data_IF_572571407332
#
_entry.id   IF_572571407332
#
_cell.length_a   1.000
_cell.length_b   1.000
_cell.length_c   1.000
_cell.angle_alpha   90.00
_cell.angle_beta   90.00
_cell.angle_gamma   90.00
#
_symmetry.space_group_name_H-M   'P 1'
#
loop_
_entity.id
_entity.type
_entity.pdbx_description
1 polymer ?
#
# COMPACT_ATOMS: atom_id res chain seq x y z
N UNK A 1 22.76 -10.27 -6.53
CA UNK A 1 22.65 -11.19 -5.51
C UNK A 1 21.38 -10.42 -5.04
N UNK A 2 20.14 -10.99 -5.14
CA UNK A 2 19.04 -10.40 -4.34
C UNK A 2 18.91 -11.31 -2.90
N UNK A 3 19.28 -10.84 -1.68
CA UNK A 3 18.94 -11.30 -0.44
C UNK A 3 17.44 -11.11 -0.29
N UNK A 4 16.58 -11.85 -0.80
CA UNK A 4 15.56 -11.91 -0.28
C UNK A 4 15.64 -12.68 1.48
N UNK A 5 15.31 -11.70 2.22
CA UNK A 5 15.85 -11.87 3.65
C UNK A 5 14.88 -12.68 4.27
N UNK A 6 14.95 -14.01 4.19
CA UNK A 6 15.24 -14.78 5.45
C UNK A 6 16.40 -15.21 6.24
N UNK A 7 16.40 -14.35 7.34
CA UNK A 7 17.60 -15.24 8.63
C UNK A 7 19.18 -14.29 8.26
N UNK A 8 19.54 -13.38 7.29
CA UNK A 8 20.64 -13.32 7.44
C UNK A 8 20.65 -11.70 6.61
N UNK A 9 19.60 -10.56 6.81
CA UNK A 9 19.81 -9.26 6.82
C UNK A 9 20.41 -8.51 8.42
N UNK A 10 21.22 -7.92 8.29
CA UNK A 10 21.55 -7.39 10.06
C UNK A 10 20.51 -5.99 10.23
N UNK A 11 19.64 -6.06 11.54
CA UNK A 11 18.88 -5.26 11.94
C UNK A 11 20.12 -4.22 12.16
N UNK A 12 21.00 -4.38 12.50
CA UNK A 12 21.86 -2.92 13.25
C UNK A 12 22.18 -2.19 11.64
N UNK A 13 22.08 -2.62 10.33
CA UNK A 13 22.31 -2.28 9.13
C UNK A 13 21.00 -1.16 8.61
N UNK A 14 19.65 -1.93 9.17
CA UNK A 14 18.65 -1.35 8.78
C UNK A 14 18.29 -0.11 9.59
N UNK A 15 18.67 -0.65 10.93
CA UNK A 15 18.39 0.65 11.84
C UNK A 15 19.65 2.11 11.33
N UNK A 16 20.58 1.82 10.79
CA UNK A 16 21.60 2.75 10.22
C UNK A 16 21.27 3.53 8.92
N UNK A 17 20.98 2.85 7.68
CA UNK A 17 19.94 3.18 7.01
C UNK A 17 18.36 4.09 7.12
N UNK A 18 17.41 3.36 8.03
CA UNK A 18 16.63 4.39 9.01
C UNK A 18 17.01 5.64 9.20
N UNK A 19 18.49 6.19 10.57
CA UNK A 19 18.75 7.09 10.85
C UNK A 19 18.94 8.32 9.52
N UNK A 20 19.99 7.55 8.73
CA UNK A 20 20.63 8.02 7.32
C UNK A 20 19.11 8.43 6.56
N UNK A 21 18.06 8.32 6.61
CA UNK A 21 16.54 8.77 5.94
C UNK A 21 16.54 8.32 4.80
N UNK A 22 17.54 6.60 4.94
CA UNK A 22 16.74 6.42 3.27
C UNK A 22 16.45 5.37 3.26
N UNK A 23 15.82 4.67 3.99
CA UNK A 23 14.45 3.86 4.25
C UNK A 23 12.97 4.83 3.39
N UNK A 24 12.82 3.96 2.63
CA UNK A 24 11.03 4.36 1.97
C UNK A 24 10.52 2.91 2.65
N UNK A 25 9.41 3.22 3.18
CA UNK A 25 8.60 1.51 3.81
C UNK A 25 7.47 1.95 2.41
N UNK A 26 7.53 0.63 2.17
CA UNK A 26 6.09 0.40 1.09
C UNK A 26 5.03 -0.74 2.27
N UNK A 27 3.65 -0.13 2.39
CA UNK A 27 2.96 -0.36 3.01
C UNK A 27 1.94 -0.92 2.63
N UNK A 28 1.84 -2.24 2.69
CA UNK A 28 0.50 -3.11 2.65
C UNK A 28 -0.98 -3.20 3.32
N UNK A 29 -1.84 -4.22 3.09
CA UNK A 29 -2.84 -4.03 3.72
C UNK A 29 -3.01 -4.75 4.83
N UNK A 30 -2.01 -5.75 4.95
CA UNK A 30 -1.91 -6.59 6.34
C UNK A 30 -1.74 -5.18 7.74
N UNK A 31 -1.36 -3.88 7.28
CA UNK A 31 -1.12 -3.01 8.15
C UNK A 31 -2.22 -1.97 8.72
N UNK A 32 -3.49 -2.70 8.33
CA UNK A 32 -4.99 -2.23 8.22
C UNK A 32 -5.44 -2.83 8.82
N UNK A 33 -5.73 -2.54 9.93
CA UNK A 33 -6.92 -3.32 10.91
C UNK A 33 -7.98 -2.77 11.90
N UNK A 34 -9.18 -3.20 11.43
CA UNK A 34 -10.58 -3.11 12.37
C UNK A 34 -10.10 -3.68 13.43
N UNK A 35 -11.38 -3.13 14.10
CA UNK A 35 -11.51 -3.39 15.80
C UNK A 35 -13.48 -4.25 15.24
N UNK A 36 -12.93 -5.37 15.59
CA UNK A 36 -14.63 -6.41 15.19
C UNK A 36 -15.34 -6.41 16.36
N UNK A 37 -14.86 -5.98 17.53
CA UNK A 37 -15.49 -6.35 18.98
C UNK A 37 -14.39 -7.60 19.49
N UNK A 38 -14.15 -8.63 18.90
CA UNK A 38 -14.04 -10.04 19.47
C UNK A 38 -12.23 -10.17 19.23
N UNK A 39 -11.93 -8.80 18.52
CA UNK A 39 -10.52 -9.10 17.77
C UNK A 39 -10.02 -7.75 16.57
N UNK A 40 -8.81 -7.77 16.68
CA UNK A 40 -8.90 -7.03 15.38
C UNK A 40 -8.62 -8.21 14.19
N UNK A 41 -9.78 -7.19 13.08
CA UNK A 41 -9.27 -7.99 11.78
C UNK A 41 -8.92 -7.26 10.51
N UNK A 42 -8.10 -7.59 9.51
CA UNK A 42 -8.24 -7.14 8.33
C UNK A 42 -9.04 -6.32 8.00
N UNK A 43 -8.74 -5.45 7.38
CA UNK A 43 -9.90 -4.04 6.87
C UNK A 43 -10.30 -4.70 5.49
N UNK A 44 -9.47 -5.40 4.38
CA UNK A 44 -10.42 -6.08 3.19
C UNK A 44 -10.99 -7.35 3.51
N UNK A 45 -10.99 -7.59 4.68
CA UNK A 45 -11.94 -9.11 5.06
C UNK A 45 -13.21 -8.25 5.50
N UNK A 46 -13.15 -7.34 5.95
CA UNK A 46 -14.44 -6.44 6.63
C UNK A 46 -15.15 -6.19 5.18
N UNK A 47 -14.31 -5.13 3.92
CA UNK A 47 -15.05 -4.76 2.63
C UNK A 47 -15.25 -5.56 2.52
N UNK A 48 -14.98 -6.84 2.33
CA UNK A 48 -15.31 -7.93 1.20
C UNK A 48 -16.72 -8.71 1.97
N UNK A 49 -16.82 -8.29 3.20
CA UNK A 49 -17.88 -9.30 4.00
C UNK A 49 -18.87 -8.47 3.72
N UNK A 50 -19.30 -6.99 4.07
CA UNK A 50 -20.06 -6.18 3.72
C UNK A 50 -20.47 -5.44 2.51
N UNK A 51 -19.87 -5.82 1.30
CA UNK A 51 -19.82 -5.58 -0.30
C UNK A 51 -21.15 -6.53 -0.72
N UNK A 52 -20.61 -7.97 0.01
CA UNK A 52 -21.03 -9.19 -0.58
C UNK A 52 -22.65 -9.06 0.27
N UNK A 53 -22.99 -8.60 1.90
CA UNK A 53 -23.86 -8.37 2.30
C UNK A 53 -24.84 -7.62 1.47
N UNK A 54 -24.07 -6.33 1.11
CA UNK A 54 -24.80 -5.27 0.43
C UNK A 54 -25.76 -6.11 -0.65
N UNK A 55 -25.12 -6.56 -1.74
CA UNK A 55 -25.79 -7.29 -2.68
C UNK A 55 -26.16 -8.74 -2.58
N UNK A 56 -26.27 -9.15 -1.45
CA UNK A 56 -27.22 -10.19 -0.98
C UNK A 56 -26.47 -11.85 -1.29
N UNK A 57 -24.75 -11.52 -1.20
CA UNK A 57 -24.27 -12.97 -1.75
C UNK A 57 -24.15 -13.69 -0.56
N UNK A 58 -24.41 -14.88 -0.47
CA UNK A 58 -24.56 -15.61 0.88
C UNK A 58 -23.90 -16.84 0.58
N UNK A 59 -23.26 -17.50 -1.05
CA UNK A 59 -23.03 -18.87 -1.30
C UNK A 59 -21.43 -18.75 -1.35
N UNK A 60 -20.92 -17.88 -1.66
CA UNK A 60 -19.26 -17.32 -2.28
C UNK A 60 -18.56 -17.04 -0.75
N UNK A 61 -17.60 -18.00 -0.95
CA UNK A 61 -16.49 -17.59 0.21
C UNK A 61 -15.77 -16.41 0.03
N UNK A 62 -15.72 -15.63 0.94
CA UNK A 62 -14.90 -14.22 1.03
C UNK A 62 -13.39 -14.55 0.80
N UNK A 63 -12.69 -14.20 0.29
CA UNK A 63 -11.57 -14.61 0.20
C UNK A 63 -10.67 -13.42 0.29
N UNK A 64 -10.63 -12.24 -0.25
CA UNK A 64 -10.14 -11.00 -0.49
C UNK A 64 -11.01 -9.94 -0.72
N UNK A 65 -10.82 -8.38 -0.97
CA UNK A 65 -11.52 -7.41 -1.40
C UNK A 65 -11.08 -7.10 -2.92
N UNK A 66 -10.44 -7.66 -3.41
CA UNK A 66 -9.80 -7.83 -4.73
C UNK A 66 -10.42 -9.19 -5.62
N UNK A 67 -11.15 -10.11 -5.10
CA UNK A 67 -11.87 -11.65 -5.64
C UNK A 67 -13.59 -11.11 -5.61
N UNK A 68 -13.78 -10.26 -3.92
CA UNK A 68 -14.82 -10.21 -4.41
C UNK A 68 -15.64 -9.32 -5.18
N UNK A 69 -14.50 -8.10 -5.33
CA UNK A 69 -15.23 -7.31 -6.59
C UNK A 69 -14.79 -7.64 -7.81
N UNK A 70 -13.87 -8.14 -8.18
CA UNK A 70 -13.72 -9.32 -9.82
C UNK A 70 -14.86 -10.22 -9.45
N UNK A 71 -15.59 -10.61 -8.75
CA UNK A 71 -16.50 -11.80 -8.67
C UNK A 71 -18.17 -10.78 -9.10
N UNK A 72 -18.19 -9.72 -7.85
CA UNK A 72 -19.18 -8.49 -8.73
C UNK A 72 -19.19 -8.17 -10.00
N UNK A 73 -18.06 -7.53 -10.82
CA UNK A 73 -17.99 -7.83 -12.01
C UNK A 73 -17.87 -8.64 -12.87
N UNK A 74 -17.22 -9.68 -13.29
CA UNK A 74 -17.89 -10.59 -14.04
C UNK A 74 -18.75 -11.96 -13.42
N UNK A 75 -19.18 -11.92 -12.16
CA UNK A 75 -20.24 -13.39 -12.12
C UNK A 75 -21.49 -11.98 -12.24
N UNK A 76 -21.47 -10.81 -11.59
CA UNK A 76 -22.51 -10.32 -11.38
C UNK A 76 -22.89 -9.10 -11.86
N UNK A 77 -22.34 -8.73 -12.95
CA UNK A 77 -21.84 -7.92 -13.71
C UNK A 77 -22.60 -6.46 -13.40
N UNK A 78 -22.16 -6.48 -11.99
CA UNK A 78 -22.12 -5.02 -11.43
C UNK A 78 -21.36 -4.26 -12.10
N UNK A 79 -21.48 -2.49 -12.64
CA UNK A 79 -20.56 -2.02 -12.61
C UNK A 79 -19.40 -1.15 -11.60
N UNK A 80 -18.50 -1.34 -11.98
CA UNK A 80 -16.80 -0.97 -11.11
C UNK A 80 -17.55 0.36 -10.04
N UNK A 81 -18.13 1.34 -11.05
CA UNK A 81 -18.75 2.67 -10.34
C UNK A 81 -19.64 2.78 -9.40
N UNK A 82 -20.49 1.55 -9.50
CA UNK A 82 -21.35 1.12 -8.48
C UNK A 82 -20.98 0.59 -7.12
N UNK A 83 -20.16 -0.04 -7.34
CA UNK A 83 -18.89 -0.53 -6.49
C UNK A 83 -18.64 0.59 -5.69
N UNK A 84 -17.67 0.77 -6.47
CA UNK A 84 -16.65 2.02 -5.82
C UNK A 84 -17.56 3.01 -4.76
N UNK A 85 -18.84 3.58 -4.98
CA UNK A 85 -19.93 4.42 -4.42
C UNK A 85 -19.98 3.12 -2.76
N UNK A 86 -20.42 2.19 -3.36
CA UNK A 86 -20.87 1.25 -1.97
C UNK A 86 -19.42 1.38 -1.19
N UNK A 87 -18.01 0.56 -1.44
CA UNK A 87 -16.93 0.28 -0.66
C UNK A 87 -16.34 2.40 -0.49
N UNK A 88 -16.84 3.49 -0.67
CA UNK A 88 -17.03 4.59 0.10
C UNK A 88 -17.89 4.73 0.90
N UNK A 89 -19.02 4.46 1.09
CA UNK A 89 -19.98 4.16 2.03
C UNK A 89 -19.65 3.52 3.15
N UNK A 90 -19.18 2.56 2.78
CA UNK A 90 -18.69 1.54 3.68
C UNK A 90 -17.59 1.79 4.71
N UNK A 91 -16.47 2.00 4.11
CA UNK A 91 -15.48 2.58 4.08
C UNK A 91 -15.21 4.02 5.72
N UNK A 92 -16.20 4.78 5.60
CA UNK A 92 -16.46 5.93 6.07
C UNK A 92 -17.19 5.32 7.53
N UNK A 93 -17.55 4.05 8.04
CA UNK A 93 -18.15 3.73 9.05
C UNK A 93 -17.23 2.94 9.91
N UNK A 94 -16.15 2.42 8.97
CA UNK A 94 -15.38 1.52 10.19
C UNK A 94 -14.49 2.60 11.38
N UNK A 95 -14.28 1.28 12.07
CA UNK A 95 -13.56 2.02 13.57
C UNK A 95 -12.17 1.22 13.36
N UNK A 96 -11.31 2.06 12.59
CA UNK A 96 -9.84 1.32 12.35
C UNK A 96 -8.97 1.32 13.89
N UNK A 97 -7.97 0.38 14.17
CA UNK A 97 -7.36 -0.09 15.25
C UNK A 97 -6.00 -0.57 14.41
N UNK A 98 -4.97 0.78 14.37
CA UNK A 98 -3.51 0.59 13.35
C UNK A 98 -2.67 0.79 14.09
N UNK A 99 -2.17 -0.20 15.05
CA UNK A 99 -1.47 -0.59 15.69
C UNK A 99 -0.12 -0.48 15.37
N UNK A 100 0.00 -1.74 13.99
CA UNK A 100 1.64 -1.52 13.84
C UNK A 100 1.97 -0.24 12.65
N UNK A 101 0.95 0.53 12.41
CA UNK A 101 1.13 1.55 11.50
C UNK A 101 1.10 2.52 12.35
N UNK A 102 0.82 2.75 13.72
CA UNK A 102 1.14 3.48 15.00
C UNK A 102 2.60 3.23 15.23
N UNK A 103 3.40 2.51 15.01
CA UNK A 103 4.45 1.66 15.56
C UNK A 103 5.18 2.26 14.70
N UNK A 104 5.31 1.91 13.32
CA UNK A 104 5.91 2.33 12.22
C UNK A 104 6.19 3.67 12.18
N UNK A 105 4.92 4.88 12.34
CA UNK A 105 5.09 5.90 12.32
C UNK A 105 5.71 6.75 13.35
N UNK A 106 5.81 6.20 14.44
CA UNK A 106 6.79 6.72 15.37
C UNK A 106 8.43 6.87 15.37
N UNK A 107 8.54 5.97 13.96
CA UNK A 107 10.01 5.82 13.57
C UNK A 107 10.20 7.20 13.24
N UNK A 108 11.09 8.01 13.80
CA UNK A 108 11.39 9.41 12.92
C UNK A 108 12.39 9.79 11.77
N UNK A 109 13.03 8.89 11.68
CA UNK A 109 14.09 8.60 10.32
C UNK A 109 13.04 8.25 9.11
N UNK A 110 11.71 7.78 8.92
CA UNK A 110 11.22 7.49 8.43
C UNK A 110 10.40 8.88 7.86
N UNK A 111 10.45 9.50 6.57
CA UNK A 111 9.69 10.24 5.92
C UNK A 111 9.02 10.36 3.96
N UNK A 112 9.35 9.27 3.68
CA UNK A 112 9.06 9.16 2.46
C UNK A 112 8.23 7.44 2.82
N UNK A 113 7.09 7.47 2.38
CA UNK A 113 6.05 6.32 2.28
C UNK A 113 5.45 6.17 1.07
N UNK A 114 4.99 4.81 1.29
CA UNK A 114 4.31 4.34 -0.18
C UNK A 114 3.51 3.51 0.06
N UNK A 115 2.18 3.63 -0.13
CA UNK A 115 1.20 3.14 0.26
C UNK A 115 0.35 2.36 -1.18
N UNK A 116 -0.09 0.57 -0.87
CA UNK A 116 -0.90 0.34 -2.08
C UNK A 116 -2.02 -0.29 -1.59
N UNK A 117 -2.17 0.69 -0.63
CA UNK A 117 -3.86 0.81 -0.40
C UNK A 117 -4.58 1.16 -0.88
N UNK A 118 -6.35 1.33 -0.80
CA UNK A 118 -7.05 2.49 -1.56
C UNK A 118 -8.01 3.51 -0.25
N UNK A 119 -7.65 2.56 0.68
CA UNK A 119 -8.30 3.33 2.19
C UNK A 119 -8.26 4.92 1.91
N UNK A 120 -9.35 5.09 3.30
CA UNK A 120 -9.49 6.83 3.14
C UNK A 120 -8.19 7.74 3.89
N UNK A 121 -6.87 8.18 3.36
CA UNK A 121 -6.24 8.91 3.89
C UNK A 121 -5.39 8.49 5.09
N UNK A 122 -5.59 6.88 5.24
CA UNK A 122 -5.24 6.91 7.02
C UNK A 122 -4.19 6.56 7.31
N UNK A 123 -3.28 6.65 6.65
CA UNK A 123 -1.79 7.14 7.17
C UNK A 123 -1.14 8.00 7.01
N UNK A 124 -1.85 9.04 6.13
CA UNK A 124 -1.57 10.72 6.50
C UNK A 124 -2.41 10.90 7.24
N UNK A 125 -3.41 10.76 7.82
CA UNK A 125 -4.07 11.18 8.85
C UNK A 125 -2.91 10.69 10.12
N UNK A 126 -2.59 9.12 10.29
CA UNK A 126 -1.76 8.80 11.27
C UNK A 126 -0.51 9.47 11.90
N UNK A 127 0.36 9.69 10.49
CA UNK A 127 1.44 10.70 10.17
C UNK A 127 0.83 11.71 10.71
N UNK A 128 -0.01 12.25 11.05
CA UNK A 128 0.16 13.81 11.51
C UNK A 128 -0.60 14.15 12.64
N UNK A 129 -1.20 12.77 12.71
CA UNK A 129 -1.41 13.03 14.33
C UNK A 129 0.21 12.74 15.39
N UNK A 130 0.48 11.60 15.01
CA UNK A 130 2.05 11.50 15.85
C UNK A 130 2.69 12.17 15.76
N UNK A 131 3.60 12.52 14.24
CA UNK A 131 4.62 13.03 14.21
C UNK A 131 3.85 15.01 14.41
N UNK A 132 2.85 14.95 14.34
CA UNK A 132 2.66 16.84 15.02
C UNK A 132 2.96 17.39 13.84
N UNK A 133 2.96 16.76 12.50
CA UNK A 133 3.58 17.86 11.05
C UNK A 133 2.43 17.67 10.20
N UNK A 134 3.01 18.40 8.91
CA UNK A 134 1.88 18.87 7.94
C UNK A 134 2.38 17.33 6.71
N UNK A 135 1.29 16.69 6.28
CA UNK A 135 1.67 15.42 5.44
C UNK A 135 1.35 16.00 3.68
N UNK A 136 2.16 15.77 3.26
CA UNK A 136 2.25 16.01 1.80
C UNK A 136 1.65 14.45 1.01
N UNK A 137 0.95 14.51 0.08
CA UNK A 137 0.78 13.27 -0.46
C UNK A 137 0.10 13.07 -1.85
N UNK A 138 0.62 12.42 -2.92
CA UNK A 138 0.20 12.11 -4.23
C UNK A 138 -0.79 10.75 -4.25
N UNK A 139 -1.33 11.27 -4.83
CA UNK A 139 -2.83 9.82 -5.22
C UNK A 139 -2.46 9.64 -6.69
N UNK A 140 -1.98 8.58 -7.09
CA UNK A 140 -2.23 8.37 -8.82
C UNK A 140 -3.01 7.79 -9.03
N UNK A 141 -3.56 8.59 -10.12
CA UNK A 141 -5.08 8.23 -10.88
C UNK A 141 -4.75 8.30 -12.22
N UNK A 142 -5.46 7.20 -12.61
CA UNK A 142 -4.96 6.65 -14.48
C UNK A 142 -5.91 8.18 -15.32
N UNK A 143 -7.40 8.41 -14.43
CA UNK A 143 -8.12 9.21 -15.77
C UNK A 143 -7.60 10.88 -15.03
N UNK A 144 -7.49 11.04 -13.96
CA UNK A 144 -6.93 12.28 -13.17
C UNK A 144 -5.50 12.72 -14.15
N UNK A 145 -5.28 14.06 -13.88
CA UNK A 145 -3.93 14.48 -13.86
C UNK A 145 -2.88 14.08 -13.14
N UNK A 146 -2.09 13.57 -13.36
CA UNK A 146 -1.18 13.37 -12.55
C UNK A 146 0.22 14.51 -12.78
N UNK A 147 0.34 15.30 -11.60
CA UNK A 147 1.23 16.50 -10.59
C UNK A 147 2.76 15.83 -10.38
N UNK A 148 3.58 16.35 -10.71
CA UNK A 148 4.56 15.94 -9.86
C UNK A 148 4.43 16.94 -8.55
N UNK A 149 4.75 16.19 -7.57
CA UNK A 149 5.35 16.90 -5.77
C UNK A 149 6.33 18.07 -6.23
N UNK A 150 6.27 19.36 -6.06
CA UNK A 150 7.63 20.17 -5.75
C UNK A 150 8.61 19.89 -4.53
N UNK A 151 9.70 19.59 -5.01
CA UNK A 151 10.55 19.71 -3.62
C UNK A 151 10.18 18.20 -2.90
N UNK A 152 10.77 17.04 -3.37
CA UNK A 152 10.62 15.47 -2.66
C UNK A 152 12.04 15.45 -2.62
N UNK A 153 13.11 16.40 -2.71
CA UNK A 153 14.27 15.78 -2.39
C UNK A 153 14.76 16.69 -1.05
N UNK A 154 14.85 15.75 0.41
CA UNK A 154 15.44 16.45 1.48
C UNK A 154 13.98 16.82 2.20
N UNK A 155 13.20 16.36 2.55
CA UNK A 155 11.79 16.31 3.05
C UNK A 155 11.80 17.10 4.57
N UNK A 156 11.53 18.32 4.47
CA UNK A 156 10.79 18.54 5.60
C UNK A 156 10.02 18.06 6.73
N UNK A 157 8.82 17.75 5.81
CA UNK A 157 7.49 17.03 6.19
C UNK A 157 7.60 15.72 5.65
N UNK A 158 6.87 14.65 6.45
CA UNK A 158 6.67 13.40 5.59
C UNK A 158 5.52 13.64 4.58
N UNK A 159 6.01 12.62 3.37
CA UNK A 159 5.45 12.36 2.01
C UNK A 159 4.72 11.25 1.65
N UNK A 160 3.65 10.69 1.51
CA UNK A 160 3.17 10.17 1.09
C UNK A 160 2.47 9.70 -0.37
N UNK A 161 2.75 8.37 -1.27
CA UNK A 161 2.59 8.27 -2.35
C UNK A 161 1.62 7.15 -2.52
N UNK A 162 0.15 7.46 -2.72
CA UNK A 162 -0.38 6.26 -3.01
C UNK A 162 -0.60 5.65 -4.62
N UNK A 163 -0.42 4.83 -4.67
CA UNK A 163 0.47 4.20 -6.13
C UNK A 163 -0.98 3.65 -6.39
N UNK A 164 -1.80 3.40 -6.00
CA UNK A 164 -3.34 2.70 -6.24
C UNK A 164 -4.60 3.64 -6.14
N UNK A 165 -4.27 4.83 -6.08
CA UNK A 165 -5.42 5.76 -5.84
C UNK A 165 -6.10 5.72 -4.72
N UNK A 166 -7.06 6.01 -4.11
CA UNK A 166 -7.75 6.58 -3.10
C UNK A 166 -9.36 5.97 -3.36
N UNK A 167 -9.55 5.99 -2.44
CA UNK A 167 -11.56 5.47 -2.51
C UNK A 167 -12.54 6.72 -2.19
N UNK A 168 -11.34 7.97 -1.31
CA UNK A 168 -12.29 9.11 -1.80
C UNK A 168 -11.33 9.88 -2.07
N UNK A 169 -10.53 10.01 -2.42
CA UNK A 169 -9.00 11.27 -3.51
C UNK A 169 -9.72 10.95 -4.74
N UNK A 170 -9.64 9.50 -5.01
CA UNK A 170 -9.78 9.36 -6.62
C UNK A 170 -11.34 8.66 -7.40
N UNK A 171 -11.47 9.12 -8.61
CA UNK A 171 -12.53 8.52 -9.09
C UNK A 171 -12.46 6.81 -9.27
N UNK A 172 -11.05 6.44 -9.87
CA UNK A 172 -10.75 5.25 -10.64
C UNK A 172 -9.22 4.87 -9.43
N UNK A 173 -10.27 4.36 -8.28
CA UNK A 173 -8.98 3.57 -6.91
C UNK A 173 -8.78 2.17 -8.09
N UNK A 174 -7.58 1.70 -7.55
CA UNK A 174 -7.62 0.06 -8.25
C UNK A 174 -8.21 -0.66 -6.93
N UNK A 175 -9.49 -1.33 -7.42
CA UNK A 175 -10.24 -2.25 -6.13
C UNK A 175 -10.29 -4.04 -6.85
N UNK A 176 -9.99 -3.72 -7.95
CA UNK A 176 -9.92 -5.61 -8.53
C UNK A 176 -8.30 -5.58 -8.94
N UNK A 177 -8.56 -6.63 -9.56
CA UNK A 177 -6.68 -6.96 -9.73
C UNK A 177 -6.42 -6.39 -11.86
N UNK A 178 -7.68 -6.81 -11.86
CA UNK A 178 -7.79 -5.59 -13.27
C UNK A 178 -7.06 -4.11 -13.55
N UNK A 179 -7.57 -3.72 -12.72
CA UNK A 179 -7.88 -2.36 -11.86
C UNK A 179 -6.04 -2.20 -11.82
N UNK A 180 -5.73 -2.89 -10.95
CA UNK A 180 -4.16 -2.94 -10.78
C UNK A 180 -3.19 -3.16 -11.83
N UNK A 181 -3.28 -4.19 -12.62
CA UNK A 181 -2.86 -4.07 -14.12
C UNK A 181 -2.96 -2.75 -14.68
N UNK A 182 -4.10 -2.43 -14.67
CA UNK A 182 -3.84 -1.21 -15.78
C UNK A 182 -3.13 0.08 -15.46
N UNK A 183 -3.27 0.47 -13.87
CA UNK A 183 -2.37 0.86 -13.54
C UNK A 183 -0.58 0.62 -13.69
N UNK A 184 -0.59 -0.77 -13.54
CA UNK A 184 1.12 -0.99 -13.63
C UNK A 184 1.44 -0.73 -15.35
N UNK A 185 0.38 -0.72 -16.25
CA UNK A 185 0.63 -0.45 -17.28
C UNK A 185 0.73 0.78 -17.74
N UNK A 186 0.09 1.27 -17.40
CA UNK A 186 0.40 3.23 -17.83
C UNK A 186 1.35 3.92 -17.00
N UNK A 187 1.75 3.48 -15.15
CA UNK A 187 2.38 4.21 -14.57
C UNK A 187 3.97 4.48 -15.31
N UNK A 188 4.11 3.96 -15.85
CA UNK A 188 5.76 4.08 -16.63
C UNK A 188 5.79 5.49 -17.21
N UNK A 189 4.25 5.78 -18.25
CA UNK A 189 3.91 6.67 -18.92
C UNK A 189 3.89 7.49 -18.29
N UNK A 190 3.18 7.49 -17.37
CA UNK A 190 2.59 8.86 -16.30
C UNK A 190 4.19 9.56 -15.41
N UNK A 191 4.73 8.14 -14.65
CA UNK A 191 5.93 8.92 -14.17
C UNK A 191 7.06 9.63 -15.04
N UNK A 192 7.45 9.40 -16.66
CA UNK A 192 8.31 9.95 -17.03
C UNK A 192 8.22 11.66 -16.55
N UNK A 193 6.78 11.88 -16.09
CA UNK A 193 6.60 13.39 -16.42
C UNK A 193 6.90 13.92 -14.27
N UNK A 194 7.24 12.71 -13.61
CA UNK A 194 7.58 13.22 -12.37
C UNK A 194 8.79 12.63 -11.88
N UNK A 195 9.78 13.38 -12.02
CA UNK A 195 11.46 13.43 -12.45
C UNK A 195 11.64 13.79 -10.67
N UNK A 196 10.67 14.25 -9.85
CA UNK A 196 11.01 14.69 -8.33
C UNK A 196 10.93 13.26 -7.60
N UNK A 197 9.64 12.85 -7.73
CA UNK A 197 9.33 11.82 -7.37
C UNK A 197 10.17 10.55 -7.91
N UNK A 198 10.57 10.25 -8.72
CA UNK A 198 11.32 9.01 -9.18
C UNK A 198 13.17 9.41 -8.43
N UNK A 199 13.37 10.67 -9.08
CA UNK A 199 14.16 10.60 -8.18
C UNK A 199 14.62 10.52 -6.40
N UNK A 200 13.50 11.21 -5.71
CA UNK A 200 13.40 10.91 -4.57
C UNK A 200 12.89 9.31 -4.48
N UNK A 201 13.04 8.45 -5.05
CA UNK A 201 12.83 6.86 -4.70
C UNK A 201 14.48 6.46 -4.96
N UNK A 202 15.05 7.03 -6.21
CA UNK A 202 16.25 6.39 -6.95
C UNK A 202 16.80 5.92 -6.31
N UNK A 203 17.28 6.16 -5.19
CA UNK A 203 18.55 5.78 -4.37
C UNK A 203 18.20 5.19 -3.25
N UNK A 204 16.79 4.85 -2.43
CA UNK A 204 16.09 4.84 -1.34
C UNK A 204 15.89 3.21 -1.27
N UNK A 205 16.61 2.83 -0.20
CA UNK A 205 16.11 1.15 0.43
C UNK A 205 14.59 1.26 0.80
N UNK A 206 14.06 0.49 -0.22
CA UNK A 206 12.58 0.08 0.16
C UNK A 206 12.55 -1.37 0.87
N UNK A 207 11.12 -0.68 2.08
CA UNK A 207 11.02 -1.75 3.24
C UNK A 207 9.52 -1.84 3.03
N UNK A 208 9.46 -3.51 2.61
CA UNK A 208 7.96 -3.99 2.02
C UNK A 208 7.54 -4.66 3.76
N UNK A 209 6.44 -3.89 4.10
CA UNK A 209 5.88 -4.64 5.22
C UNK A 209 4.05 -4.87 5.28
N UNK A 210 3.73 -5.86 5.46
CA UNK A 210 2.26 -6.13 5.47
C UNK A 210 1.66 -6.14 3.88
N UNK A 211 2.71 -6.62 2.56
CA UNK A 211 2.30 -6.59 1.87
C UNK A 211 1.82 -7.80 0.77
N UNK A 212 1.22 -8.42 1.26
CA UNK A 212 0.43 -9.64 0.67
C UNK A 212 -0.43 -9.79 -0.10
N UNK A 213 0.42 -9.35 -1.53
CA UNK A 213 -0.40 -9.07 -2.62
C UNK A 213 0.13 -9.95 -3.78
N UNK A 214 -0.27 -10.72 -5.04
CA UNK A 214 0.06 -11.44 -6.02
C UNK A 214 1.37 -11.28 -6.16
N UNK A 215 1.67 -12.25 -6.74
CA UNK A 215 3.58 -12.34 -7.12
C UNK A 215 3.70 -11.42 -7.60
N UNK A 216 2.54 -11.30 -8.99
CA UNK A 216 3.14 -9.93 -10.27
C UNK A 216 2.81 -8.73 -9.80
N UNK A 217 2.44 -8.64 -8.53
CA UNK A 217 1.98 -6.96 -8.32
C UNK A 217 3.27 -6.88 -7.57
N UNK A 218 3.62 -7.63 -6.51
CA UNK A 218 5.26 -7.79 -5.99
C UNK A 218 5.95 -7.36 -6.86
N UNK A 219 6.20 -7.76 -7.95
CA UNK A 219 7.12 -7.25 -8.65
C UNK A 219 6.83 -6.17 -9.81
N UNK A 220 5.37 -5.77 -10.19
CA UNK A 220 5.02 -4.63 -10.27
C UNK A 220 6.02 -3.53 -9.36
N UNK A 221 5.46 -3.72 -8.09
CA UNK A 221 6.17 -2.84 -7.23
C UNK A 221 7.72 -2.38 -7.05
N UNK A 222 8.26 -3.60 -7.29
CA UNK A 222 9.53 -3.93 -7.29
C UNK A 222 10.25 -2.99 -8.44
N UNK A 223 9.59 -3.17 -9.73
CA UNK A 223 9.86 -2.34 -11.05
C UNK A 223 9.77 -1.37 -11.01
N UNK A 224 8.35 -0.88 -9.89
CA UNK A 224 8.27 0.65 -9.94
C UNK A 224 9.02 1.46 -9.55
N UNK A 225 9.18 1.00 -8.81
CA UNK A 225 10.12 1.57 -7.33
C UNK A 225 11.70 1.30 -7.66
N UNK A 226 11.76 0.21 -8.06
CA UNK A 226 13.56 0.37 -8.77
C UNK A 226 13.79 1.13 -10.06
N UNK A 227 12.91 1.74 -10.79
CA UNK A 227 12.91 2.27 -11.85
C UNK A 227 14.01 1.43 -13.25
N UNK A 228 13.91 0.36 -12.89
CA UNK A 228 15.34 -0.33 -13.76
C UNK A 228 14.28 -1.75 -14.19
N UNK A 229 14.83 -2.38 -15.27
CA UNK A 229 14.14 -3.50 -15.87
C UNK A 229 14.54 -4.64 -14.18
N UNK A 230 14.22 -5.84 -14.06
CA UNK A 230 14.28 -6.46 -13.17
C UNK A 230 15.83 -7.29 -13.09
N UNK A 231 15.88 -7.61 -14.44
CA UNK A 231 16.92 -8.04 -15.06
C UNK A 231 18.93 -7.23 -14.47
N UNK A 232 18.05 -6.33 -14.51
CA UNK A 232 19.54 -5.25 -13.86
C UNK A 232 19.50 -5.09 -12.42
N UNK A 233 18.69 -5.73 -11.65
CA UNK A 233 18.57 -5.65 -10.25
C UNK A 233 20.12 -6.25 -10.29
N UNK A 234 20.58 -5.82 -8.85
CA UNK A 234 22.10 -6.51 -8.59
C UNK A 234 23.00 -6.07 -9.32
N UNK A 235 23.38 -5.22 -10.19
CA UNK A 235 24.26 -4.49 -10.93
C UNK A 235 24.24 -3.15 -10.24
N UNK A 236 23.22 -2.73 -9.72
CA UNK A 236 23.04 -1.46 -8.95
C UNK A 236 22.81 -1.51 -7.50
N UNK A 237 23.58 -0.44 -6.77
CA UNK A 237 23.98 -0.58 -5.23
C UNK A 237 22.16 -0.82 -3.91
N UNK A 238 21.13 -0.82 -4.96
CA UNK A 238 19.85 -0.91 -3.97
C UNK A 238 19.18 -2.01 -3.14
N UNK A 239 19.18 -1.81 -1.60
CA UNK A 239 18.86 -2.87 -1.34
C UNK A 239 17.49 -2.68 -1.35
N UNK A 240 16.90 -3.91 -1.08
CA UNK A 240 15.34 -4.51 -1.35
C UNK A 240 14.74 -5.15 0.29
N UNK A 241 14.22 -4.76 0.94
CA UNK A 241 13.68 -5.83 2.34
C UNK A 241 12.28 -6.06 2.24
N UNK A 242 12.02 -7.10 2.28
CA UNK A 242 10.60 -8.26 2.42
C UNK A 242 10.71 -8.40 3.80
N UNK A 243 9.90 -7.73 4.55
CA UNK A 243 9.33 -8.35 5.67
C UNK A 243 7.90 -9.33 5.66
N UNK A 244 7.89 -10.62 5.41
CA UNK A 244 7.23 -11.58 5.14
C UNK A 244 7.12 -12.73 6.36
N UNK A 245 6.58 -12.59 7.31
CA UNK A 245 6.19 -13.66 8.57
C UNK A 245 5.62 -14.87 7.98
N UNK A 246 6.11 -15.83 7.30
CA UNK A 246 6.27 -17.01 6.63
C UNK A 246 5.30 -17.99 8.09
N UNK A 247 5.66 -17.84 9.12
CA UNK A 247 5.87 -18.98 9.78
C UNK A 247 4.03 -18.78 10.46
N UNK A 248 3.59 -20.37 11.42
CA UNK A 248 2.34 -20.72 11.81
C UNK A 248 1.97 -19.89 13.15
N UNK A 249 2.70 -18.86 13.15
CA UNK A 249 2.82 -17.72 14.31
C UNK A 249 1.32 -16.58 13.50
N UNK A 250 2.39 -16.52 12.41
CA UNK A 250 1.16 -15.58 11.48
C UNK A 250 -0.13 -15.54 11.59
N UNK A 251 -0.60 -17.03 11.90
CA UNK A 251 -2.18 -16.86 11.87
C UNK A 251 -3.03 -16.61 13.62
N UNK A 252 -1.65 -17.03 14.26
CA UNK A 252 -1.95 -17.33 15.94
C UNK A 252 -1.67 -15.57 17.09
N UNK A 253 -1.11 -14.45 15.82
CA UNK A 253 -1.05 -12.86 15.64
C UNK A 253 -2.28 -12.16 16.05
N UNK A 254 -3.69 -13.08 15.93
CA UNK A 254 -5.21 -12.56 15.91
C UNK A 254 -5.71 -13.29 16.70
N UNK A 255 -4.94 -14.33 17.36
CA UNK A 255 -5.64 -15.20 19.00
C UNK A 255 -5.26 -13.91 20.29
N UNK A 256 -5.77 -12.63 20.91
CA UNK A 256 -5.98 -12.08 22.32
C UNK A 256 -7.21 -12.27 22.66
#
# INVERSE_FOLDING_TARGET
>A
MNQIISDQFDWKELTDLISEGSVTPVIGNEMYKFNSGNGQLPIDSYLSKKIFELYKITDEPVVSLTDSVSYLENEKKIKTRDIIIRLKSIINEVNYELPLLTDLVKIQGLKYYINTTVYNELLEKKIQQIKNQKVSSINFSLAGPFEDSKALVNLADPFVFNVFGSLLSTNDPAISEEDMLEYAGNFTEKMKKASNLVDALKNKTLLFLGCSYPEWMMRFALRLLSNQPMHQWGTDNRIIIVVNDKSAYRDQQYEI
#
